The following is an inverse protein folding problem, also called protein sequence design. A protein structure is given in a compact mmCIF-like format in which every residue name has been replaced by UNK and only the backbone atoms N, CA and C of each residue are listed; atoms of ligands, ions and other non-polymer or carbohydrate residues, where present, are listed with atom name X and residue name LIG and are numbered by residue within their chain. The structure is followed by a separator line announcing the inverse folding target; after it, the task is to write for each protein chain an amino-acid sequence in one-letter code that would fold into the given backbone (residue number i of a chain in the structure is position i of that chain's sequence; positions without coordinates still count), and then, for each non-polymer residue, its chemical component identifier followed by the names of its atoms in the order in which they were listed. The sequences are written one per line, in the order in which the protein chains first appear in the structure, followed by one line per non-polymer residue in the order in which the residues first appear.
data_IF_140120454784
#
_entry.id   IF_140120454784
#
_cell.length_a   1.000
_cell.length_b   1.000
_cell.length_c   1.000
_cell.angle_alpha   90.00
_cell.angle_beta   90.00
_cell.angle_gamma   90.00
#
_symmetry.space_group_name_H-M   'P 1'
#
loop_
_entity.id
_entity.type
_entity.pdbx_description
1 polymer ?
#
# COMPACT_ATOMS: atom_id res chain seq x y z
N UNK A 1 -5.07 -13.84 -2.52
CA UNK A 1 -4.36 -12.86 -2.17
C UNK A 1 -4.86 -11.76 -3.24
N UNK A 2 -6.00 -10.82 -3.33
CA UNK A 2 -5.62 -9.99 -4.38
C UNK A 2 -4.95 -8.66 -4.37
N UNK A 3 -4.23 -8.46 -5.42
CA UNK A 3 -3.28 -7.25 -5.43
C UNK A 3 -4.23 -6.06 -7.02
N UNK A 4 -4.07 -5.22 -6.68
CA UNK A 4 -4.74 -4.03 -7.50
C UNK A 4 -3.82 -3.40 -7.47
N UNK A 5 -3.63 -2.89 -9.05
CA UNK A 5 -2.66 -1.71 -9.63
C UNK A 5 -3.14 -0.31 -9.60
N UNK A 6 -2.22 0.24 -8.87
CA UNK A 6 -2.43 1.92 -9.45
C UNK A 6 -1.90 2.08 -10.74
N UNK A 7 -3.16 3.22 -11.27
CA UNK A 7 -2.68 3.69 -12.31
C UNK A 7 -3.34 5.05 -12.43
N UNK A 8 -2.51 6.09 -13.33
CA UNK A 8 -2.59 7.36 -13.92
C UNK A 8 -3.82 7.69 -14.30
N UNK A 9 -4.62 8.30 -14.12
CA UNK A 9 -5.91 8.21 -14.97
C UNK A 9 -5.25 9.14 -16.95
N UNK A 10 -5.90 8.69 -17.64
CA UNK A 10 -5.78 9.39 -19.13
C UNK A 10 -6.05 10.71 -18.65
N UNK A 11 -7.49 11.03 -18.21
CA UNK A 11 -7.79 12.37 -18.20
C UNK A 11 -6.89 13.70 -17.13
N UNK A 12 -6.23 12.76 -16.02
CA UNK A 12 -5.67 14.07 -15.64
C UNK A 12 -4.64 14.29 -16.19
N UNK A 13 -4.65 15.55 -16.24
CA UNK A 13 -3.71 16.72 -17.36
C UNK A 13 -2.01 16.31 -16.33
N UNK A 14 -1.89 16.25 -15.83
CA UNK A 14 -0.45 15.78 -14.66
C UNK A 14 -0.17 14.49 -14.95
N UNK A 15 -0.79 13.57 -15.53
CA UNK A 15 -0.44 12.40 -15.78
C UNK A 15 0.61 12.16 -16.89
N UNK A 16 0.80 12.73 -18.03
CA UNK A 16 1.95 12.82 -18.61
C UNK A 16 3.76 13.42 -17.80
N UNK A 17 3.17 13.97 -17.23
CA UNK A 17 4.58 14.54 -16.10
C UNK A 17 5.09 13.35 -15.02
N UNK A 18 3.49 12.92 -14.47
CA UNK A 18 3.96 12.07 -13.13
C UNK A 18 4.39 10.94 -13.64
N UNK A 19 4.01 10.30 -14.79
CA UNK A 19 4.43 9.56 -15.71
C UNK A 19 5.62 9.29 -16.03
N UNK A 20 6.38 10.60 -16.80
CA UNK A 20 7.67 10.97 -16.99
C UNK A 20 8.52 10.84 -15.55
N UNK A 21 8.70 11.13 -14.44
CA UNK A 21 9.03 11.28 -13.34
C UNK A 21 9.31 10.12 -12.57
N UNK A 22 7.91 8.94 -12.76
CA UNK A 22 7.99 7.47 -12.68
C UNK A 22 9.27 6.72 -13.38
N UNK A 23 9.32 7.01 -14.75
CA UNK A 23 10.17 6.47 -15.57
C UNK A 23 11.42 6.95 -15.67
N UNK A 24 12.10 7.99 -15.11
CA UNK A 24 13.29 8.48 -14.79
C UNK A 24 13.69 7.67 -13.83
N UNK A 25 12.84 7.38 -12.99
CA UNK A 25 13.55 7.08 -11.53
C UNK A 25 13.39 5.31 -11.78
N UNK A 26 12.80 4.93 -11.94
CA UNK A 26 12.19 3.26 -12.67
C UNK A 26 12.24 3.30 -13.83
N UNK A 27 13.59 2.65 -14.40
CA UNK A 27 13.26 3.03 -15.97
C UNK A 27 13.55 1.32 -16.75
N UNK A 28 13.45 -0.04 -15.48
CA UNK A 28 12.58 -1.03 -15.42
C UNK A 28 11.14 -1.56 -15.12
N UNK A 29 10.42 -0.61 -15.27
CA UNK A 29 9.20 -0.79 -15.04
C UNK A 29 8.54 0.18 -16.40
N UNK A 30 9.58 0.40 -17.48
CA UNK A 30 9.16 1.23 -18.83
C UNK A 30 8.10 0.22 -19.41
N UNK A 31 8.41 -0.97 -19.52
CA UNK A 31 7.63 -1.69 -19.85
C UNK A 31 5.83 -1.87 -19.57
N UNK A 32 4.55 -1.64 -20.58
CA UNK A 32 3.49 -1.57 -19.64
C UNK A 32 2.88 -2.99 -20.06
N UNK A 33 2.19 -2.92 -18.84
CA UNK A 33 1.15 -4.03 -18.51
C UNK A 33 0.06 -4.60 -19.15
N UNK A 34 -0.54 -5.57 -19.11
CA UNK A 34 -2.01 -5.56 -19.87
C UNK A 34 -2.92 -5.96 -18.35
N UNK A 35 -4.29 -5.18 -18.88
CA UNK A 35 -5.17 -5.78 -18.24
C UNK A 35 -5.99 -6.50 -17.85
N UNK A 36 -5.56 -8.08 -16.93
CA UNK A 36 -6.11 -9.23 -17.30
C UNK A 36 -6.79 -9.19 -16.45
N UNK A 37 -7.28 -8.58 -15.14
CA UNK A 37 -7.65 -8.80 -14.24
C UNK A 37 -9.12 -8.84 -13.81
N UNK A 38 -9.37 -10.68 -13.97
CA UNK A 38 -11.01 -10.83 -13.64
C UNK A 38 -11.84 -10.03 -12.42
N UNK A 39 -11.14 -10.09 -11.67
CA UNK A 39 -12.17 -9.22 -10.36
C UNK A 39 -11.65 -8.03 -9.92
N UNK A 40 -11.82 -7.52 -9.68
CA UNK A 40 -11.78 -5.50 -8.77
C UNK A 40 -12.77 -6.21 -7.28
N UNK A 41 -11.94 -5.65 -6.40
CA UNK A 41 -13.09 -5.50 -4.76
C UNK A 41 -13.93 -6.80 -4.68
N UNK A 42 -13.38 -7.61 -5.18
CA UNK A 42 -13.77 -8.95 -5.48
C UNK A 42 -14.84 -8.98 -6.08
N UNK A 43 -15.56 -8.22 -7.33
CA UNK A 43 -16.18 -8.71 -8.21
C UNK A 43 -15.65 -8.59 -9.23
N UNK A 44 -16.73 -9.80 -9.83
CA UNK A 44 -16.20 -10.14 -11.51
C UNK A 44 -16.39 -8.64 -12.49
N UNK A 45 -15.50 -9.30 -13.11
CA UNK A 45 -15.40 -7.97 -14.43
C UNK A 45 -14.85 -8.89 -15.46
N UNK A 46 -15.01 -8.21 -16.61
CA UNK A 46 -14.23 -8.01 -17.83
C UNK A 46 -12.93 -7.40 -17.86
N UNK A 47 -12.00 -7.99 -18.03
CA UNK A 47 -10.72 -7.17 -18.42
C UNK A 47 -10.28 -6.45 -19.85
N UNK A 48 -9.69 -5.52 -19.73
CA UNK A 48 -10.31 -4.12 -21.12
C UNK A 48 -9.01 -5.29 -21.79
N UNK A 49 -7.77 -5.74 -21.45
CA UNK A 49 -6.80 -6.03 -22.27
C UNK A 49 -6.41 -4.97 -22.68
N UNK A 50 -6.16 -3.45 -22.10
CA UNK A 50 -5.09 -2.61 -23.07
C UNK A 50 -4.28 -2.37 -21.51
N UNK A 51 -3.25 -2.12 -21.93
CA UNK A 51 -1.59 -1.87 -21.66
C UNK A 51 -2.15 -0.55 -21.16
N UNK A 52 -1.37 -0.47 -19.48
CA UNK A 52 -1.29 0.41 -18.41
C UNK A 52 0.33 -0.05 -18.09
N UNK A 53 0.65 1.20 -17.64
CA UNK A 53 2.05 1.33 -16.64
C UNK A 53 1.87 1.77 -15.16
N UNK A 54 1.82 0.37 -14.47
CA UNK A 54 1.60 0.30 -13.15
C UNK A 54 2.53 1.86 -12.35
N UNK A 55 1.97 2.50 -11.41
CA UNK A 55 2.68 3.15 -10.74
C UNK A 55 2.86 3.01 -9.14
N UNK A 56 1.52 2.10 -8.56
CA UNK A 56 1.67 0.98 -7.36
C UNK A 56 0.79 -0.01 -7.11
N UNK A 57 0.46 -0.15 -6.42
CA UNK A 57 -0.44 -1.81 -6.25
C UNK A 57 -1.08 -1.04 -4.71
N UNK A 58 -2.10 -2.12 -4.27
CA UNK A 58 -2.57 -2.22 -3.02
C UNK A 58 -3.31 -3.61 -2.47
N UNK A 59 -2.65 -4.55 -1.71
CA UNK A 59 -3.97 -5.57 -1.69
C UNK A 59 -4.33 -5.31 -0.72
N UNK A 60 -5.86 -6.36 -0.54
CA UNK A 60 -6.78 -6.28 0.34
C UNK A 60 -7.18 -7.96 0.47
N UNK A 61 -6.80 -8.53 1.60
CA UNK A 61 -6.83 -10.21 2.13
C UNK A 61 -7.83 -10.37 3.10
N UNK A 62 -8.27 -11.58 3.05
CA UNK A 62 -9.43 -12.21 3.85
C UNK A 62 -8.16 -13.06 4.77
N UNK A 63 -6.76 -13.21 4.42
CA UNK A 63 -6.10 -14.04 5.34
C UNK A 63 -4.71 -13.25 5.50
N UNK A 64 -4.46 -13.15 6.50
CA UNK A 64 -3.08 -13.01 7.07
C UNK A 64 -1.79 -14.01 7.54
N UNK A 65 -0.56 -13.93 7.43
CA UNK A 65 0.34 -14.35 8.55
C UNK A 65 0.07 -14.68 9.47
N UNK A 66 -0.54 -13.29 9.92
CA UNK A 66 -0.76 -12.64 11.75
C UNK A 66 -2.36 -13.36 12.01
N UNK A 67 -2.91 -14.25 12.61
CA UNK A 67 -3.87 -14.64 12.59
C UNK A 67 -4.93 -13.33 13.02
N UNK A 68 -4.39 -12.22 13.71
CA UNK A 68 -5.00 -11.38 14.31
C UNK A 68 -5.61 -9.99 13.82
N UNK A 69 -4.98 -9.89 11.93
CA UNK A 69 -5.45 -9.27 11.21
C UNK A 69 -6.45 -9.44 10.30
N UNK A 70 -6.96 -10.42 10.03
CA UNK A 70 -7.58 -10.81 9.05
C UNK A 70 -8.45 -11.86 9.54
N UNK A 71 -10.02 -12.18 9.30
CA UNK A 71 -10.82 -12.76 9.69
C UNK A 71 -12.00 -12.20 8.80
N UNK A 72 -12.04 -12.70 7.62
CA UNK A 72 -13.24 -12.50 6.22
C UNK A 72 -14.55 -12.90 6.98
N UNK A 73 -15.08 -13.87 8.49
CA UNK A 73 -16.16 -14.41 8.83
C UNK A 73 -16.79 -13.15 9.33
N UNK A 74 -16.27 -12.25 10.16
CA UNK A 74 -16.15 -11.49 11.19
C UNK A 74 -16.34 -9.98 10.53
N UNK A 75 -15.77 -9.97 8.82
CA UNK A 75 -15.78 -8.91 7.80
C UNK A 75 -14.51 -8.21 8.40
N UNK A 76 -13.56 -8.23 8.76
CA UNK A 76 -11.80 -8.26 8.93
C UNK A 76 -11.12 -8.61 7.77
N UNK A 77 -10.50 -7.45 7.38
CA UNK A 77 -9.79 -8.07 5.85
C UNK A 77 -8.65 -6.97 6.05
N UNK A 78 -7.40 -7.74 5.67
CA UNK A 78 -6.04 -7.20 6.29
C UNK A 78 -5.42 -6.11 4.42
N UNK A 79 -4.84 -5.05 5.22
CA UNK A 79 -4.00 -4.53 3.79
C UNK A 79 -2.94 -5.01 3.69
N UNK A 80 -2.66 -5.67 2.89
CA UNK A 80 -1.08 -6.61 3.52
C UNK A 80 0.11 -5.91 2.36
N UNK A 81 -0.45 -5.13 1.09
CA UNK A 81 0.85 -4.64 0.14
C UNK A 81 0.32 -3.35 -0.09
N UNK A 82 1.26 -2.41 0.35
CA UNK A 82 0.68 -0.47 -0.50
C UNK A 82 1.94 -0.12 -0.81
N UNK A 83 1.52 -0.07 -1.93
CA UNK A 83 3.00 0.65 -2.27
C UNK A 83 2.29 2.26 -3.65
N UNK A 84 3.48 3.39 -3.78
CA UNK A 84 3.41 3.84 -4.82
C UNK A 84 4.94 4.55 -4.84
N UNK A 85 4.72 4.72 -6.34
CA UNK A 85 6.15 4.98 -6.83
C UNK A 85 6.64 6.30 -5.93
N UNK A 86 7.62 6.01 -5.45
CA UNK A 86 8.57 7.11 -4.51
C UNK A 86 8.95 8.45 -5.88
N UNK A 87 8.83 8.31 -6.50
CA UNK A 87 8.88 9.58 -7.88
C UNK A 87 7.83 10.39 -7.77
N UNK A 88 6.72 10.32 -7.61
CA UNK A 88 5.27 10.94 -7.71
C UNK A 88 4.51 10.97 -6.29
N UNK A 89 5.53 10.47 -5.14
CA UNK A 89 4.69 10.43 -3.88
C UNK A 89 4.53 11.77 -3.36
N UNK A 90 3.42 12.48 -2.38
CA UNK A 90 3.32 13.31 -2.04
C UNK A 90 2.58 14.42 -2.52
N UNK A 91 1.91 13.90 -4.04
CA UNK A 91 0.72 13.95 -4.70
C UNK A 91 -0.63 13.56 -4.90
N UNK A 92 -0.93 13.01 -3.18
CA UNK A 92 -2.60 12.75 -2.65
C UNK A 92 -2.66 11.29 -3.28
N UNK A 93 -1.97 10.42 -4.60
CA UNK A 93 -2.00 9.56 -4.96
C UNK A 93 -2.43 8.11 -3.96
N UNK A 94 -1.43 8.25 -3.22
CA UNK A 94 -1.54 7.14 -1.57
C UNK A 94 -3.53 7.33 -1.06
N UNK A 95 -3.60 8.59 -0.91
CA UNK A 95 -5.13 9.12 -0.04
C UNK A 95 -5.92 8.59 -0.84
N UNK A 96 -5.78 8.63 -2.66
CA UNK A 96 -6.69 7.93 -3.23
C UNK A 96 -6.80 6.27 -3.64
N UNK A 97 -5.79 6.07 -2.97
CA UNK A 97 -6.00 4.78 -3.12
C UNK A 97 -6.49 3.79 -2.07
N UNK A 98 -6.10 4.54 -1.04
CA UNK A 98 -6.90 4.29 0.25
C UNK A 98 -8.58 4.34 0.39
N UNK A 99 -8.96 5.50 -0.09
CA UNK A 99 -10.24 5.92 -0.25
C UNK A 99 -11.25 5.08 -1.17
N UNK A 100 -10.13 4.39 -2.66
CA UNK A 100 -10.86 3.54 -3.01
C UNK A 100 -11.01 2.46 -2.27
N UNK A 101 -9.79 1.46 -1.73
CA UNK A 101 -9.83 0.57 -0.97
C UNK A 101 -10.85 0.59 0.07
N UNK A 102 -10.88 0.97 0.85
CA UNK A 102 -11.63 1.36 2.13
C UNK A 102 -13.16 1.03 1.19
N UNK A 103 -13.40 2.28 0.53
CA UNK A 103 -15.11 2.21 0.06
C UNK A 103 -15.06 1.11 -0.84
N UNK A 104 -14.39 0.20 -1.75
CA UNK A 104 -14.40 -0.91 -2.20
C UNK A 104 -14.97 -2.00 -1.21
N UNK A 105 -14.12 -2.01 0.06
CA UNK A 105 -14.03 -2.79 0.76
C UNK A 105 -15.74 -3.12 1.66
N UNK A 106 -16.36 -2.13 2.12
CA UNK A 106 -17.77 -2.12 2.53
C UNK A 106 -18.78 -2.40 2.13
N UNK A 107 -18.41 -2.54 0.65
CA UNK A 107 -19.57 -2.73 0.12
C UNK A 107 -19.70 -4.65 -0.15
N UNK A 108 -20.65 -5.02 -0.67
CA UNK A 108 -20.90 -6.89 -0.97
C UNK A 108 -19.55 -6.62 -2.69
N UNK A 109 -19.02 -7.86 -2.59
CA UNK A 109 -19.01 -9.13 -1.73
C UNK A 109 -18.20 -8.55 0.05
N UNK A 110 -17.79 -8.03 -0.02
CA UNK A 110 -16.38 -7.98 0.83
C UNK A 110 -17.54 -7.94 2.56
N UNK A 111 -18.47 -6.85 2.46
CA UNK A 111 -18.75 -5.93 3.36
C UNK A 111 -18.13 -5.91 4.55
N UNK A 112 -16.84 -5.59 4.67
CA UNK A 112 -15.96 -5.07 5.44
C UNK A 112 -16.05 -4.30 6.47
N UNK A 113 -15.64 -4.54 7.79
CA UNK A 113 -16.45 -4.03 9.21
C UNK A 113 -14.99 -3.09 9.67
N UNK A 114 -13.84 -3.57 8.96
CA UNK A 114 -12.54 -3.55 9.93
C UNK A 114 -11.39 -3.80 9.04
N UNK A 115 -10.64 -2.78 8.74
CA UNK A 115 -9.41 -3.31 7.92
C UNK A 115 -8.61 -2.73 8.62
N UNK A 116 -7.50 -3.62 8.58
CA UNK A 116 -6.13 -4.22 9.46
C UNK A 116 -4.72 -3.58 8.20
N UNK A 117 -4.05 -3.52 9.40
CA UNK A 117 -2.91 -3.21 8.21
C UNK A 117 -1.34 -3.50 9.19
N UNK A 118 -0.26 -3.38 9.12
CA UNK A 118 0.87 -3.76 9.98
C UNK A 118 1.69 -2.21 9.20
N UNK A 119 2.83 -2.02 9.41
CA UNK A 119 3.65 -0.75 9.02
C UNK A 119 4.77 -0.44 9.93
N UNK A 120 6.23 0.14 9.85
CA UNK A 120 6.47 0.81 10.23
C UNK A 120 6.49 1.72 11.73
N UNK A 121 6.81 1.68 12.94
CA UNK A 121 6.73 1.87 13.92
C UNK A 121 7.59 3.49 13.91
N UNK A 122 6.84 4.50 14.75
CA UNK A 122 7.36 5.47 14.68
C UNK A 122 9.33 5.67 15.25
N UNK A 123 9.08 4.34 16.11
CA UNK A 123 10.88 4.49 16.91
C UNK A 123 11.83 4.03 15.51
N UNK A 124 10.92 3.15 14.33
CA UNK A 124 12.37 3.21 13.52
C UNK A 124 12.05 4.52 12.33
N UNK A 125 11.50 5.25 12.30
CA UNK A 125 11.74 6.75 11.47
C UNK A 125 13.06 7.53 11.71
N UNK A 126 13.13 7.44 13.01
CA UNK A 126 14.53 7.44 14.09
C UNK A 126 16.03 7.11 13.32
N UNK A 127 15.86 5.92 12.63
CA UNK A 127 17.12 5.27 12.12
C UNK A 127 17.44 5.92 10.68
N UNK A 128 17.99 7.11 11.22
CA UNK A 128 18.80 7.75 9.80
C UNK A 128 20.08 6.57 9.48
N UNK A 129 20.60 6.10 9.95
CA UNK A 129 21.54 5.15 9.22
C UNK A 129 20.74 4.49 7.90
N UNK A 130 20.06 4.09 8.18
CA UNK A 130 19.21 2.95 7.49
C UNK A 130 18.74 3.28 6.52
N UNK A 131 18.41 4.53 6.28
CA UNK A 131 17.52 5.58 5.58
C UNK A 131 19.00 6.08 4.54
N UNK A 132 20.08 6.11 4.96
CA UNK A 132 21.24 6.65 3.90
C UNK A 132 21.98 5.62 3.44
N UNK A 133 21.85 4.62 3.93
CA UNK A 133 22.60 2.83 3.58
C UNK A 133 21.87 2.67 2.28
N UNK A 134 20.00 3.04 2.63
CA UNK A 134 19.06 2.35 1.61
C UNK A 134 19.22 3.68 0.03
N UNK A 135 19.94 4.81 0.50
CA UNK A 135 19.81 5.40 -0.83
C UNK A 135 18.51 6.64 -0.58
N UNK A 136 17.57 6.63 0.56
CA UNK A 136 16.80 7.44 0.52
C UNK A 136 16.67 7.93 1.81
N UNK A 137 16.27 9.86 1.26
CA UNK A 137 16.01 10.84 2.30
C UNK A 137 15.05 10.36 3.45
N UNK A 138 15.04 10.58 4.83
CA UNK A 138 14.48 9.95 5.86
C UNK A 138 13.08 11.12 5.32
N UNK A 139 11.74 10.26 5.59
CA UNK A 139 10.72 10.97 5.56
C UNK A 139 10.35 11.95 6.48
N UNK A 140 9.88 12.68 6.07
CA UNK A 140 9.37 13.81 7.24
C UNK A 140 8.23 13.10 8.44
N UNK A 141 7.48 12.45 7.95
CA UNK A 141 6.73 11.80 9.18
C UNK A 141 6.67 10.46 8.86
N UNK A 142 6.54 9.59 9.76
CA UNK A 142 6.14 8.03 9.33
C UNK A 142 4.90 7.64 8.93
N UNK A 143 5.05 6.39 8.47
CA UNK A 143 3.71 5.42 7.63
C UNK A 143 2.55 5.55 9.01
N UNK A 144 3.31 5.33 10.15
CA UNK A 144 2.37 5.42 11.49
C UNK A 144 1.30 6.40 11.75
N UNK A 145 2.07 7.53 11.53
CA UNK A 145 1.71 9.00 11.74
C UNK A 145 0.30 8.74 10.66
N UNK A 146 0.89 8.60 9.30
CA UNK A 146 -0.03 8.82 8.27
C UNK A 146 -1.26 8.08 8.10
N UNK A 147 -0.94 6.92 8.50
CA UNK A 147 -2.31 6.15 8.91
C UNK A 147 -3.23 6.66 10.00
N UNK A 148 -2.40 6.96 10.96
CA UNK A 148 -3.20 7.33 12.20
C UNK A 148 -4.07 8.79 11.82
N UNK A 149 -3.40 9.67 11.30
CA UNK A 149 -4.36 10.20 10.14
C UNK A 149 -5.27 10.50 9.67
N UNK A 150 -5.61 8.77 8.63
CA UNK A 150 -6.19 8.52 8.57
C UNK A 150 -7.39 7.93 9.17
N UNK A 151 -7.60 8.23 9.93
CA UNK A 151 -8.30 7.14 11.40
C UNK A 151 -8.04 5.51 11.52
N UNK A 152 -6.43 4.88 11.13
CA UNK A 152 -6.40 4.06 11.88
C UNK A 152 -5.77 3.85 13.28
N UNK A 153 -6.01 2.85 14.11
CA UNK A 153 -5.88 3.22 15.34
C UNK A 153 -4.50 1.58 16.06
N UNK A 154 -3.31 1.98 16.71
CA UNK A 154 -2.20 0.85 16.62
C UNK A 154 -3.18 0.25 18.02
N UNK A 155 -2.52 -1.17 18.07
CA UNK A 155 -3.39 -2.16 18.75
C UNK A 155 -2.45 -3.21 19.40
N UNK A 156 -1.34 -3.38 18.49
CA UNK A 156 -0.44 -4.41 18.58
C UNK A 156 1.28 -3.78 17.62
N UNK A 157 2.10 -3.76 19.02
CA UNK A 157 3.68 -3.42 18.25
C UNK A 157 4.19 -5.08 18.84
N UNK A 158 5.17 -5.11 17.75
CA UNK A 158 6.30 -5.69 17.56
C UNK A 158 7.61 -5.76 17.29
N UNK A 159 8.09 -5.26 18.39
CA UNK A 159 9.83 -5.64 18.01
C UNK A 159 10.37 -6.11 16.72
N UNK A 160 11.44 -5.64 15.96
CA UNK A 160 11.95 -5.89 14.71
C UNK A 160 10.90 -7.31 14.01
N UNK A 161 9.70 -6.64 13.89
CA UNK A 161 8.83 -7.54 12.67
C UNK A 161 9.56 -7.21 11.91
N UNK A 162 9.77 -6.19 11.25
CA UNK A 162 9.98 -5.64 10.09
C UNK A 162 11.49 -6.53 9.39
N UNK A 163 12.00 -7.25 8.79
CA UNK A 163 13.32 -7.46 8.51
C UNK A 163 13.56 -7.05 7.06
N UNK A 164 14.92 -5.91 6.95
CA UNK A 164 14.71 -5.11 6.15
C UNK A 164 16.31 -5.40 5.60
N UNK A 165 16.69 -5.88 4.36
CA UNK A 165 18.39 -6.58 4.19
C UNK A 165 18.90 -4.70 3.15
N UNK A 166 19.78 -4.61 3.92
CA UNK A 166 20.44 -3.42 2.84
C UNK A 166 21.72 -3.99 2.45
N UNK A 167 22.88 -3.96 1.86
CA UNK A 167 23.52 -4.23 1.43
C UNK A 167 24.24 -5.75 2.28
N UNK A 168 23.46 -6.83 2.51
CA UNK A 168 23.94 -7.70 3.25
C UNK A 168 23.73 -7.41 4.75
N UNK A 169 23.33 -6.17 5.12
CA UNK A 169 23.04 -6.08 6.60
C UNK A 169 21.55 -5.88 6.56
N UNK A 170 21.16 -6.93 7.71
CA UNK A 170 19.45 -6.55 7.90
C UNK A 170 19.63 -5.76 9.15
N UNK A 171 18.04 -5.36 8.61
CA UNK A 171 17.79 -3.87 9.71
C UNK A 171 16.88 -4.49 10.60
N UNK A 172 16.50 -4.63 11.80
CA UNK A 172 15.14 -5.09 12.62
C UNK A 172 14.62 -3.91 12.98
N UNK A 173 13.47 -3.95 12.02
CA UNK A 173 12.69 -2.02 12.70
C UNK A 173 11.18 -2.73 12.87
N UNK A 174 11.04 -1.91 14.11
CA UNK A 174 9.78 -2.35 14.94
C UNK A 174 8.76 -1.79 13.95
N UNK A 175 7.63 -2.70 14.15
CA UNK A 175 6.21 -2.51 13.27
C UNK A 175 4.82 -2.26 14.42
N UNK A 176 4.28 -1.26 14.11
CA UNK A 176 2.86 -1.37 15.12
C UNK A 176 1.61 -1.82 13.98
N UNK A 177 1.16 -2.95 14.20
CA UNK A 177 -0.04 -2.95 13.54
C UNK A 177 -1.52 -1.99 14.45
N UNK A 178 -2.52 -1.91 13.18
CA UNK A 178 -2.83 -1.22 13.11
C UNK A 178 -5.08 -1.27 12.69
N UNK A 179 -5.77 -0.85 12.90
CA UNK A 179 -6.86 -1.27 12.29
C UNK A 179 -7.91 0.41 12.50
N UNK A 180 -8.72 0.14 11.42
CA UNK A 180 -9.66 1.00 11.74
C UNK A 180 -11.09 0.27 11.47
N UNK A 181 -12.76 0.79 11.80
CA UNK A 181 -13.35 0.25 11.48
C UNK A 181 -13.97 1.10 10.36
N UNK A 182 -14.60 0.38 9.29
CA UNK A 182 -15.19 1.23 7.99
C UNK A 182 -16.50 1.41 7.91
N UNK A 183 -17.06 0.30 8.93
CA UNK A 183 -19.28 0.27 8.87
C UNK A 183 -19.33 0.35 9.41
#
# INVERSE_FOLDING_TARGET
MAIQWVVLSQDDPSTPTKLSQHLAKYPLESTPIHDTALTLGAKPRHPTSLPFTPIGHISLDSESPNPDQADASRGMYCITTFYISRAIQSGGLGSAAMDRVESEAVNEPLNAKVLSLDTLANSSLEMKEMWSEMGFEQPSFSNQDWYERRGYKPWKFVDGHIQQEVNGKIWPLDAVFMKKTVA
#
